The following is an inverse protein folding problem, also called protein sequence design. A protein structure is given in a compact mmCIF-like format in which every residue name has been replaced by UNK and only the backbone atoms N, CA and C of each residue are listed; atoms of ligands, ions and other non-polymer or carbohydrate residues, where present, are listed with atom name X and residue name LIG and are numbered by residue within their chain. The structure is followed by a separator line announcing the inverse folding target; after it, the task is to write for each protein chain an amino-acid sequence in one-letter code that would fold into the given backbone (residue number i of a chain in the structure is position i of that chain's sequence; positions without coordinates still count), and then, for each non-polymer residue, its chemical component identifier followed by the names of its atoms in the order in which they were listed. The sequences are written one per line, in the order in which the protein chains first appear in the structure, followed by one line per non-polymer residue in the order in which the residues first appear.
data_IF_201194553803
#
_entry.id   IF_201194553803
#
_cell.length_a   1.000
_cell.length_b   1.000
_cell.length_c   1.000
_cell.angle_alpha   90.00
_cell.angle_beta   90.00
_cell.angle_gamma   90.00
#
_symmetry.space_group_name_H-M   'P 1'
#
loop_
_entity.id
_entity.type
_entity.pdbx_description
1 polymer ?
#
# COMPACT_ATOMS: atom_id res chain seq x y z
N UNK A 1 34.18 -7.97 19.38
CA UNK A 1 33.30 -8.00 19.80
C UNK A 1 32.51 -8.95 18.57
N UNK A 2 31.64 -9.73 18.31
CA UNK A 2 31.60 -10.12 17.36
C UNK A 2 30.19 -8.97 16.44
N UNK A 3 30.47 -9.47 15.13
CA UNK A 3 29.49 -8.43 14.57
C UNK A 3 28.32 -9.07 14.05
N UNK A 4 26.97 -9.18 14.94
CA UNK A 4 25.95 -9.44 15.05
C UNK A 4 24.93 -8.65 14.50
N UNK A 5 25.10 -7.69 14.52
CA UNK A 5 24.29 -6.41 13.88
C UNK A 5 24.15 -7.01 12.26
N UNK A 6 24.40 -7.12 11.23
CA UNK A 6 24.19 -7.66 10.02
C UNK A 6 22.61 -8.12 9.87
N UNK A 7 22.13 -9.10 10.90
CA UNK A 7 20.88 -9.87 10.32
C UNK A 7 19.36 -9.51 10.67
N UNK A 8 19.25 -8.10 11.03
CA UNK A 8 18.46 -7.42 11.37
C UNK A 8 18.01 -6.51 10.41
N UNK A 9 18.75 -6.05 9.41
CA UNK A 9 18.64 -5.27 8.08
C UNK A 9 19.23 -5.70 6.99
N UNK A 10 18.22 -6.39 6.31
CA UNK A 10 18.20 -7.25 5.11
C UNK A 10 18.25 -5.88 3.77
N UNK A 11 19.59 -5.29 4.14
CA UNK A 11 20.76 -4.52 3.30
C UNK A 11 21.34 -4.48 3.54
N UNK A 12 22.65 -5.50 3.08
CA UNK A 12 23.55 -5.83 2.86
C UNK A 12 23.79 -4.76 1.79
N UNK A 13 24.42 -3.77 1.93
CA UNK A 13 25.38 -3.01 0.97
C UNK A 13 26.68 -2.91 0.90
N UNK A 14 26.90 -3.53 -0.35
CA UNK A 14 28.81 -3.85 -0.42
C UNK A 14 29.22 -2.53 -0.04
N UNK A 15 30.12 -2.76 1.08
CA UNK A 15 31.52 -1.83 1.55
C UNK A 15 32.22 -1.98 0.74
N UNK A 16 32.60 -2.32 -0.81
CA UNK A 16 33.39 -2.38 -1.67
C UNK A 16 34.21 -0.93 -2.29
N UNK A 17 33.10 0.13 -1.64
CA UNK A 17 33.86 1.58 -2.08
C UNK A 17 34.85 2.36 -1.20
N UNK A 18 35.17 1.42 -0.21
CA UNK A 18 35.99 2.43 0.88
C UNK A 18 37.23 1.53 0.71
N UNK A 19 37.50 1.17 -0.25
CA UNK A 19 39.34 0.69 -0.34
C UNK A 19 39.33 1.79 -1.79
N UNK A 20 40.07 2.42 -1.23
CA UNK A 20 40.85 3.33 -2.37
C UNK A 20 41.94 3.69 -2.13
N UNK A 21 43.37 2.41 -3.16
CA UNK A 21 44.48 2.51 -2.95
C UNK A 21 45.21 3.99 -3.67
N UNK A 22 45.26 4.81 -3.19
CA UNK A 22 45.99 5.49 -3.84
C UNK A 22 47.59 5.52 -3.47
N UNK A 23 48.19 5.44 -4.10
CA UNK A 23 49.66 5.77 -4.57
C UNK A 23 49.94 7.44 -5.03
N UNK A 24 50.58 8.11 -4.03
CA UNK A 24 50.38 9.55 -4.58
C UNK A 24 51.39 9.74 -5.46
N UNK A 25 51.32 10.14 -6.79
CA UNK A 25 52.15 11.57 -6.84
C UNK A 25 52.53 12.90 -6.52
N UNK A 26 53.34 12.90 -5.84
CA UNK A 26 53.54 14.58 -5.36
C UNK A 26 53.45 15.18 -6.02
N UNK A 27 52.23 16.26 -5.82
CA UNK A 27 51.89 17.33 -6.45
C UNK A 27 52.14 18.62 -5.03
N UNK A 28 52.92 19.33 -5.22
CA UNK A 28 53.58 20.73 -4.32
C UNK A 28 52.12 21.39 -4.11
N UNK A 29 51.83 21.46 -2.80
CA UNK A 29 50.76 22.51 -2.98
C UNK A 29 51.58 23.28 -1.93
N UNK A 30 51.05 24.94 -2.46
CA UNK A 30 51.62 25.87 -1.84
C UNK A 30 50.48 25.85 -0.39
N UNK A 31 51.36 26.46 0.40
CA UNK A 31 50.87 26.83 1.53
C UNK A 31 50.18 28.51 1.93
N UNK A 32 48.82 28.02 1.86
CA UNK A 32 48.04 29.28 2.57
C UNK A 32 47.46 29.10 3.61
N UNK A 33 48.06 30.21 4.48
CA UNK A 33 48.06 30.08 6.06
C UNK A 33 46.59 29.80 6.47
N UNK A 34 45.87 28.95 5.86
CA UNK A 34 44.36 28.72 7.19
C UNK A 34 44.95 28.70 8.74
N UNK A 35 44.46 29.48 9.67
CA UNK A 35 44.92 29.40 10.66
C UNK A 35 44.12 28.48 11.45
N UNK A 36 44.37 27.51 11.99
CA UNK A 36 44.03 26.04 12.51
C UNK A 36 44.33 27.08 14.02
N UNK A 37 42.71 26.69 14.46
CA UNK A 37 42.76 27.24 16.01
C UNK A 37 43.24 25.84 17.11
N UNK A 38 44.61 26.49 17.24
CA UNK A 38 45.53 25.64 17.99
C UNK A 38 44.58 25.88 19.78
N UNK A 39 44.41 24.88 20.69
CA UNK A 39 44.40 25.07 21.87
C UNK A 39 45.25 25.56 22.25
N UNK A 40 45.58 27.44 22.67
CA UNK A 40 46.59 27.79 23.35
C UNK A 40 45.66 28.45 24.72
N UNK A 41 45.95 27.39 25.75
CA UNK A 41 45.94 27.61 27.10
C UNK A 41 46.43 28.92 27.40
N UNK A 42 45.21 29.70 26.95
CA UNK A 42 45.90 31.33 27.43
C UNK A 42 44.86 31.98 28.88
N UNK A 43 44.99 31.31 29.72
CA UNK A 43 44.49 32.07 31.21
C UNK A 43 45.64 32.79 31.69
N UNK A 44 46.00 33.73 31.40
CA UNK A 44 46.98 34.63 31.98
C UNK A 44 46.04 35.58 33.37
N UNK A 45 46.76 35.47 34.09
CA UNK A 45 45.75 35.72 35.71
C UNK A 45 46.36 37.11 36.06
N UNK A 46 46.54 37.93 35.35
CA UNK A 46 47.24 39.03 35.57
C UNK A 46 46.40 40.44 35.24
N UNK A 47 45.18 40.22 34.44
CA UNK A 47 44.01 40.83 34.64
C UNK A 47 42.65 41.47 35.29
N UNK A 48 42.82 40.83 36.62
CA UNK A 48 41.74 40.27 37.91
C UNK A 48 42.01 41.74 38.47
N UNK A 49 42.85 43.04 38.69
CA UNK A 49 43.18 43.70 39.01
C UNK A 49 42.98 44.78 38.44
N UNK A 50 42.56 44.97 37.09
CA UNK A 50 42.73 46.04 36.44
C UNK A 50 40.98 46.86 36.51
N UNK A 51 41.38 47.92 37.22
CA UNK A 51 39.19 48.62 37.12
C UNK A 51 39.08 48.91 35.80
N UNK A 52 40.00 49.00 34.93
CA UNK A 52 39.14 49.03 33.33
C UNK A 52 38.28 47.54 33.02
N UNK A 53 38.96 46.52 32.96
CA UNK A 53 39.36 45.22 33.04
C UNK A 53 37.57 44.70 34.07
N UNK A 54 37.71 44.88 34.82
CA UNK A 54 36.34 44.25 35.79
C UNK A 54 35.11 45.38 35.18
N UNK A 55 34.69 46.62 34.66
CA UNK A 55 33.95 47.59 34.58
C UNK A 55 33.53 46.47 33.27
N UNK A 56 34.43 45.99 32.16
CA UNK A 56 34.31 45.47 30.85
C UNK A 56 33.48 44.39 31.39
N UNK A 57 34.32 43.19 32.32
CA UNK A 57 33.47 41.94 32.77
C UNK A 57 32.40 42.23 33.08
N UNK A 58 31.86 42.87 33.79
CA UNK A 58 30.35 43.20 34.75
C UNK A 58 29.80 43.63 33.35
N UNK A 59 29.94 44.83 32.58
CA UNK A 59 29.30 44.72 31.32
C UNK A 59 29.34 43.53 30.25
N UNK A 60 30.14 42.70 30.46
CA UNK A 60 29.55 41.69 29.58
C UNK A 60 28.90 40.76 30.51
N UNK A 61 28.79 40.50 31.82
CA UNK A 61 28.03 39.60 32.79
C UNK A 61 26.69 40.34 32.63
N UNK A 62 26.48 41.04 32.84
CA UNK A 62 25.14 42.11 32.92
C UNK A 62 23.90 41.86 31.49
N UNK A 63 24.64 41.64 30.63
CA UNK A 63 24.45 41.96 29.18
C UNK A 63 24.05 40.32 28.50
N UNK A 64 24.76 39.28 29.28
CA UNK A 64 25.02 37.76 28.88
C UNK A 64 23.79 37.80 29.86
N UNK A 65 23.92 37.85 30.84
CA UNK A 65 22.48 37.50 31.82
C UNK A 65 21.38 38.25 31.51
N UNK A 66 20.91 39.25 30.98
CA UNK A 66 19.89 39.92 30.35
C UNK A 66 19.50 38.62 28.83
N UNK A 67 20.30 38.79 27.95
CA UNK A 67 20.29 37.42 27.20
C UNK A 67 19.82 36.14 27.60
N UNK A 68 20.05 35.61 28.89
CA UNK A 68 20.13 34.42 28.94
C UNK A 68 18.11 34.46 29.35
N UNK A 69 18.25 35.42 30.19
CA UNK A 69 16.70 36.13 30.54
C UNK A 69 15.92 35.90 29.36
N UNK A 70 16.12 36.56 28.86
CA UNK A 70 15.17 36.76 27.19
C UNK A 70 15.19 35.08 26.61
N UNK A 71 16.11 34.75 26.60
CA UNK A 71 16.07 33.06 26.27
C UNK A 71 15.18 32.70 26.35
N UNK A 72 15.56 31.99 28.01
CA UNK A 72 14.28 31.34 28.95
C UNK A 72 13.01 31.83 29.14
N UNK A 73 12.76 33.31 29.35
CA UNK A 73 11.36 33.47 28.41
C UNK A 73 10.65 32.88 26.90
N UNK A 74 11.67 33.19 26.32
CA UNK A 74 11.10 32.70 25.17
C UNK A 74 11.19 31.50 24.93
N UNK A 75 11.76 30.81 25.38
CA UNK A 75 11.98 29.02 25.48
C UNK A 75 10.49 28.57 26.23
N UNK A 76 10.02 29.29 27.63
CA UNK A 76 8.88 29.20 28.24
C UNK A 76 7.84 29.06 27.87
N UNK A 77 7.56 30.33 26.83
CA UNK A 77 6.54 30.53 26.28
C UNK A 77 6.79 29.95 24.85
N UNK A 78 7.30 29.17 24.29
CA UNK A 78 7.82 28.31 23.07
C UNK A 78 6.83 26.85 23.38
N UNK A 79 7.33 26.74 24.98
CA UNK A 79 7.11 25.11 25.76
C UNK A 79 5.52 25.41 26.17
N UNK A 80 4.90 26.43 26.54
CA UNK A 80 3.34 26.67 26.80
C UNK A 80 2.54 26.62 25.36
N UNK A 81 2.76 27.04 24.47
CA UNK A 81 2.24 27.06 23.47
C UNK A 81 2.13 25.53 22.49
N UNK A 82 3.11 24.90 23.02
CA UNK A 82 3.18 23.07 22.77
C UNK A 82 2.09 22.43 23.39
N UNK A 83 2.03 22.67 24.67
CA UNK A 83 1.51 22.36 25.54
C UNK A 83 0.08 22.27 25.38
N UNK A 84 -0.06 23.18 24.95
CA UNK A 84 -1.96 24.18 24.97
C UNK A 84 -2.07 23.38 23.28
N UNK A 85 -1.50 23.13 22.42
CA UNK A 85 -1.57 22.72 21.14
C UNK A 85 -1.89 21.21 21.40
N UNK A 86 -1.46 20.67 22.05
CA UNK A 86 -1.01 18.81 22.68
C UNK A 86 -2.37 18.66 23.40
N UNK A 87 -2.79 19.78 24.22
CA UNK A 87 -4.16 19.77 25.08
C UNK A 87 -4.82 19.38 24.13
N UNK A 88 -5.21 20.64 23.24
CA UNK A 88 -6.26 20.73 22.17
C UNK A 88 -6.56 19.40 21.17
N UNK A 89 -5.39 19.26 20.59
CA UNK A 89 -5.48 17.77 20.11
C UNK A 89 -5.83 16.70 20.46
N UNK A 90 -5.67 16.23 22.00
CA UNK A 90 -5.89 15.25 22.74
C UNK A 90 -7.25 15.39 23.35
N UNK A 91 -7.97 16.72 23.08
CA UNK A 91 -9.41 17.11 23.59
C UNK A 91 -10.24 16.78 22.25
N UNK A 92 -9.65 16.62 21.25
CA UNK A 92 -10.52 16.31 19.68
C UNK A 92 -10.04 14.74 19.61
N UNK A 93 -9.43 14.46 19.78
CA UNK A 93 -9.35 12.99 19.75
C UNK A 93 -10.56 12.38 20.70
N UNK A 94 -10.74 12.57 22.08
CA UNK A 94 -11.09 12.73 23.24
C UNK A 94 -12.74 12.43 22.49
N UNK A 95 -13.06 13.61 21.97
CA UNK A 95 -14.93 13.55 21.42
C UNK A 95 -14.99 12.92 20.33
N UNK A 96 -13.95 12.70 19.44
CA UNK A 96 -13.72 11.65 18.70
C UNK A 96 -14.23 10.24 18.43
N UNK A 97 -13.78 9.98 19.67
CA UNK A 97 -13.49 8.32 20.56
C UNK A 97 -15.05 8.34 21.14
N UNK A 98 -15.18 9.51 21.56
CA UNK A 98 -16.79 9.22 22.09
C UNK A 98 -18.19 9.44 21.26
N UNK A 99 -18.20 10.43 19.73
CA UNK A 99 -18.79 10.27 18.92
C UNK A 99 -19.02 8.63 18.45
N UNK A 100 -17.61 8.11 18.26
CA UNK A 100 -17.79 7.04 17.42
C UNK A 100 -18.14 5.96 18.41
N UNK A 101 -17.93 6.21 19.49
CA UNK A 101 -18.87 5.04 20.67
C UNK A 101 -19.90 5.04 20.76
N UNK A 102 -21.04 6.05 20.94
CA UNK A 102 -21.97 6.38 20.97
C UNK A 102 -22.77 5.52 19.43
N UNK A 103 -22.15 6.21 18.49
CA UNK A 103 -22.68 5.87 17.39
C UNK A 103 -22.97 4.28 17.00
N UNK A 104 -21.77 3.55 17.48
CA UNK A 104 -21.21 1.87 17.22
C UNK A 104 -22.71 1.56 18.65
N UNK A 105 -22.71 2.07 19.24
CA UNK A 105 -23.68 1.26 20.87
C UNK A 105 -25.05 2.06 19.74
N UNK A 106 -25.72 2.66 18.81
CA UNK A 106 -27.03 3.03 18.51
C UNK A 106 -26.76 2.27 17.18
N UNK A 107 -25.79 1.47 16.58
CA UNK A 107 -25.75 0.93 15.37
C UNK A 107 -25.94 -0.39 16.21
N UNK A 108 -25.60 -1.19 17.01
CA UNK A 108 -25.84 -2.15 17.90
C UNK A 108 -27.02 -2.39 18.45
N UNK A 109 -27.89 -1.36 18.96
CA UNK A 109 -29.85 -0.97 19.48
C UNK A 109 -30.06 -1.41 17.98
N UNK A 110 -29.88 -0.87 17.17
CA UNK A 110 -30.79 -0.41 15.65
C UNK A 110 -30.63 -2.08 15.56
N UNK A 111 -29.85 -2.96 15.48
CA UNK A 111 -29.48 -4.34 15.27
C UNK A 111 -30.32 -4.94 16.01
N UNK A 112 -30.76 -4.83 17.23
CA UNK A 112 -31.16 -5.82 17.89
C UNK A 112 -32.95 -5.46 18.02
N UNK A 113 -33.33 -4.35 17.95
CA UNK A 113 -34.46 -3.58 17.44
C UNK A 113 -35.57 -4.50 16.50
N UNK A 114 -34.72 -5.01 15.54
CA UNK A 114 -35.19 -5.96 14.38
C UNK A 114 -35.45 -6.92 15.24
N UNK A 115 -36.91 -6.75 15.72
CA UNK A 115 -37.36 -8.51 16.19
C UNK A 115 -37.57 -9.67 15.20
N UNK A 116 -37.38 -10.57 15.57
CA UNK A 116 -36.81 -11.66 14.88
C UNK A 116 -38.09 -12.50 14.31
N UNK A 117 -39.14 -12.13 14.45
CA UNK A 117 -40.68 -12.70 15.02
C UNK A 117 -41.16 -12.77 13.89
N UNK A 118 -41.43 -12.88 12.15
CA UNK A 118 -41.87 -12.69 11.27
C UNK A 118 -41.70 -12.92 10.06
N UNK A 119 -40.65 -14.12 9.81
CA UNK A 119 -40.61 -14.85 7.85
C UNK A 119 -40.14 -16.31 8.95
N UNK A 120 -41.04 -17.21 8.17
CA UNK A 120 -41.05 -18.85 8.74
C UNK A 120 -39.95 -19.23 7.87
N UNK A 121 -39.38 -20.12 8.91
CA UNK A 121 -38.32 -21.39 8.65
C UNK A 121 -38.07 -21.52 6.72
N UNK A 122 -37.01 -21.06 6.36
CA UNK A 122 -36.13 -21.57 5.27
C UNK A 122 -34.36 -22.04 5.74
N UNK A 123 -34.48 -22.84 5.97
CA UNK A 123 -32.85 -23.26 6.42
C UNK A 123 -31.59 -23.35 5.57
N UNK A 124 -30.76 -21.97 5.36
CA UNK A 124 -29.40 -21.75 4.93
C UNK A 124 -28.89 -20.74 5.74
N UNK A 125 -28.72 -21.65 6.87
CA UNK A 125 -27.57 -21.53 8.04
C UNK A 125 -26.66 -22.08 7.89
N UNK A 126 -25.02 -21.31 7.47
CA UNK A 126 -23.62 -22.11 7.29
C UNK A 126 -23.20 -22.50 5.82
N UNK A 127 -23.97 -22.27 4.61
CA UNK A 127 -23.18 -23.00 3.82
C UNK A 127 -22.40 -22.16 2.48
N UNK A 128 -22.67 -20.46 2.54
CA UNK A 128 -22.46 -19.68 1.89
C UNK A 128 -20.90 -19.11 2.12
N UNK A 129 -20.61 -18.50 3.14
CA UNK A 129 -19.51 -17.81 3.81
C UNK A 129 -18.20 -19.17 3.83
N UNK A 130 -18.36 -20.00 4.11
CA UNK A 130 -17.96 -21.62 4.70
C UNK A 130 -16.83 -21.63 2.90
N UNK A 131 -18.02 -21.93 1.95
CA UNK A 131 -17.79 -21.93 0.78
C UNK A 131 -17.18 -21.43 -0.48
N UNK A 132 -17.47 -19.70 -0.18
CA UNK A 132 -17.20 -18.71 -1.05
C UNK A 132 -15.22 -18.80 -0.27
N UNK A 133 -15.27 -18.17 0.92
CA UNK A 133 -13.77 -18.46 1.26
C UNK A 133 -13.00 -19.60 0.95
N UNK A 134 -13.65 -20.92 0.39
CA UNK A 134 -12.67 -22.11 0.69
C UNK A 134 -12.09 -22.08 -0.97
N UNK A 135 -13.27 -21.34 -1.72
CA UNK A 135 -13.11 -21.33 -3.24
C UNK A 135 -12.51 -20.07 -3.70
N UNK A 136 -12.49 -18.88 -2.87
CA UNK A 136 -11.32 -17.95 -2.60
C UNK A 136 -9.91 -18.27 -3.17
N UNK A 137 -9.78 -19.21 -2.05
CA UNK A 137 -8.60 -19.28 -1.65
C UNK A 137 -7.85 -20.38 -2.57
N UNK A 138 -9.04 -20.87 -3.30
CA UNK A 138 -8.44 -21.82 -4.26
C UNK A 138 -7.89 -21.15 -5.86
N UNK A 139 -8.58 -19.98 -6.04
CA UNK A 139 -8.20 -19.22 -7.07
C UNK A 139 -7.50 -17.92 -6.90
N UNK A 140 -6.96 -18.13 -5.58
CA UNK A 140 -5.68 -17.54 -4.93
C UNK A 140 -4.33 -18.05 -4.85
N UNK A 141 -4.49 -19.54 -5.16
CA UNK A 141 -3.41 -20.91 -4.95
C UNK A 141 -2.92 -20.35 -6.13
N UNK A 142 -3.05 -19.56 -7.32
CA UNK A 142 -2.29 -19.61 -8.69
C UNK A 142 -1.74 -17.99 -9.01
N UNK A 143 -2.76 -17.22 -8.04
CA UNK A 143 -1.92 -16.01 -7.90
C UNK A 143 -0.80 -15.40 -7.18
N UNK A 144 -0.90 -16.59 -5.63
CA UNK A 144 -0.06 -16.61 -4.68
C UNK A 144 1.52 -17.00 -4.88
N UNK A 145 1.91 -17.62 -6.03
CA UNK A 145 2.98 -17.83 -6.71
C UNK A 145 4.05 -16.79 -6.91
N UNK A 146 3.49 -15.58 -7.71
CA UNK A 146 4.12 -14.41 -7.85
C UNK A 146 4.55 -13.08 -7.15
N UNK A 147 3.65 -12.95 -5.76
CA UNK A 147 4.13 -11.85 -5.10
C UNK A 147 4.30 -12.32 -3.55
N UNK A 148 5.43 -12.76 -2.45
CA UNK A 148 5.69 -12.42 -0.99
C UNK A 148 5.86 -11.19 -0.99
N UNK A 149 5.48 -10.55 -0.12
CA UNK A 149 5.21 -9.43 0.84
C UNK A 149 4.74 -8.25 0.91
N UNK A 150 3.54 -8.30 0.61
CA UNK A 150 2.62 -7.05 0.36
C UNK A 150 1.73 -7.08 2.01
N UNK A 151 1.64 -7.84 2.72
CA UNK A 151 1.18 -7.78 4.15
C UNK A 151 1.60 -7.20 4.77
N UNK A 152 2.70 -6.19 5.29
CA UNK A 152 3.01 -4.84 6.10
C UNK A 152 2.81 -3.90 5.73
N UNK A 153 1.95 -3.13 4.56
CA UNK A 153 2.08 -1.90 4.44
C UNK A 153 0.52 -1.29 4.08
N UNK A 154 -0.10 -0.90 4.71
CA UNK A 154 -1.45 -0.40 4.34
C UNK A 154 -2.28 -0.88 2.63
N UNK A 155 -1.67 -2.12 2.37
CA UNK A 155 -2.14 -2.75 1.43
C UNK A 155 -3.47 -3.28 1.10
N UNK A 156 -4.42 -2.78 2.20
CA UNK A 156 -5.74 -3.10 2.36
C UNK A 156 -6.69 -2.79 1.36
N UNK A 157 -6.42 -1.43 1.22
CA UNK A 157 -7.11 -0.19 -0.21
C UNK A 157 -6.72 -0.66 -1.28
N UNK A 158 -5.57 -0.30 -1.40
CA UNK A 158 -4.89 -0.53 -2.62
C UNK A 158 -5.44 -1.49 -3.22
N UNK A 159 -4.73 -2.49 -2.54
CA UNK A 159 -4.97 -3.68 -2.84
C UNK A 159 -6.47 -4.51 -3.87
N UNK A 160 -7.58 -3.83 -2.25
CA UNK A 160 -8.77 -3.51 -3.03
C UNK A 160 -9.32 -3.37 -4.18
N UNK A 161 -8.71 -2.15 -4.58
CA UNK A 161 -8.74 -0.85 -5.38
C UNK A 161 -8.72 -1.92 -6.87
N UNK A 162 -7.26 -2.67 -6.77
CA UNK A 162 -6.55 -2.91 -7.69
C UNK A 162 -7.52 -4.17 -7.83
N UNK A 163 -7.83 -4.67 -7.27
CA UNK A 163 -8.87 -5.76 -7.19
C UNK A 163 -10.14 -5.57 -8.24
N UNK A 164 -10.99 -4.89 -7.57
CA UNK A 164 -12.15 -4.30 -8.70
C UNK A 164 -11.78 -3.77 -9.16
N UNK A 165 -10.68 -3.18 -9.86
CA UNK A 165 -10.47 -2.47 -10.96
C UNK A 165 -10.72 -3.88 -12.16
N UNK A 166 -9.45 -5.14 -11.64
CA UNK A 166 -9.08 -5.78 -12.43
C UNK A 166 -10.64 -6.91 -12.71
N UNK A 167 -11.15 -7.24 -11.69
CA UNK A 167 -12.33 -7.96 -11.97
C UNK A 167 -13.86 -6.96 -13.01
N UNK A 168 -13.72 -5.84 -12.78
CA UNK A 168 -14.71 -4.68 -13.75
C UNK A 168 -13.97 -4.82 -15.02
N UNK A 169 -12.75 -4.73 -15.11
CA UNK A 169 -11.90 -4.98 -16.80
C UNK A 169 -12.37 -6.60 -17.35
N UNK A 170 -12.08 -7.41 -16.61
CA UNK A 170 -11.93 -8.73 -16.68
C UNK A 170 -14.08 -9.17 -17.10
N UNK A 171 -14.76 -8.79 -16.63
CA UNK A 171 -16.03 -9.15 -16.54
C UNK A 171 -16.51 -8.05 -18.42
N UNK A 172 -16.14 -6.92 -18.28
CA UNK A 172 -16.40 -5.69 -19.10
C UNK A 172 -16.01 -6.64 -20.56
N UNK A 173 -14.65 -7.66 -20.66
CA UNK A 173 -13.80 -8.20 -21.76
C UNK A 173 -14.55 -9.33 -22.00
N UNK A 174 -14.74 -9.94 -20.83
CA UNK A 174 -15.34 -11.48 -21.20
C UNK A 174 -17.09 -11.15 -21.87
N UNK A 175 -17.69 -10.02 -21.34
CA UNK A 175 -19.20 -9.76 -21.84
C UNK A 175 -18.93 -9.55 -22.87
N UNK A 176 -17.64 -8.71 -24.08
CA UNK A 176 -17.56 -8.18 -25.34
C UNK A 176 -17.10 -9.72 -26.26
N UNK A 177 -16.05 -10.57 -25.70
CA UNK A 177 -15.92 -11.73 -26.08
C UNK A 177 -16.86 -12.11 -26.72
N UNK A 178 -17.87 -12.89 -25.42
CA UNK A 178 -18.99 -13.79 -25.83
C UNK A 178 -20.27 -13.05 -26.44
N UNK A 179 -20.27 -11.38 -27.06
CA UNK A 179 -21.32 -11.25 -27.70
C UNK A 179 -20.49 -11.24 -28.88
N UNK A 180 -19.09 -10.79 -28.81
CA UNK A 180 -18.88 -10.65 -30.67
C UNK A 180 -18.89 -12.23 -31.27
N UNK A 181 -18.60 -13.20 -30.64
CA UNK A 181 -18.59 -14.64 -30.97
C UNK A 181 -19.53 -15.46 -31.11
N UNK A 182 -20.76 -15.16 -30.03
CA UNK A 182 -22.50 -14.94 -30.22
C UNK A 182 -22.70 -14.47 -31.95
N UNK A 183 -22.76 -13.29 -31.93
CA UNK A 183 -23.20 -13.11 -33.46
C UNK A 183 -22.42 -13.45 -34.53
N UNK A 184 -21.19 -13.75 -34.35
CA UNK A 184 -20.54 -14.99 -35.34
C UNK A 184 -20.90 -16.03 -35.79
N UNK A 185 -21.33 -16.23 -34.38
CA UNK A 185 -21.91 -17.98 -34.38
C UNK A 185 -22.83 -18.24 -35.90
N UNK A 186 -22.52 -18.57 -37.25
CA UNK A 186 -23.26 -19.32 -37.93
C UNK A 186 -24.50 -18.21 -38.55
N UNK A 187 -24.33 -16.88 -38.68
CA UNK A 187 -25.00 -16.08 -38.91
C UNK A 187 -26.27 -15.43 -37.94
N UNK A 188 -26.05 -16.28 -36.56
CA UNK A 188 -26.98 -15.98 -35.29
C UNK A 188 -27.69 -14.44 -35.40
N UNK A 189 -25.97 -13.51 -35.22
CA UNK A 189 -26.58 -12.53 -35.11
C UNK A 189 -27.15 -11.47 -36.22
N UNK A 190 -27.15 -12.40 -37.77
CA UNK A 190 -28.15 -11.70 -38.48
C UNK A 190 -29.74 -12.06 -38.60
N UNK A 191 -29.77 -13.55 -37.66
CA UNK A 191 -31.12 -13.59 -37.25
C UNK A 191 -31.67 -13.37 -36.50
N UNK A 192 -31.64 -12.80 -35.30
CA UNK A 192 -32.10 -12.18 -34.04
C UNK A 192 -31.94 -11.11 -33.59
N UNK A 193 -30.55 -10.47 -34.36
CA UNK A 193 -30.31 -9.23 -34.19
C UNK A 193 -29.13 -8.83 -33.06
N UNK A 194 -28.47 -8.07 -32.97
CA UNK A 194 -26.86 -7.73 -32.02
C UNK A 194 -27.65 -7.37 -31.01
N UNK A 195 -28.76 -6.78 -30.87
CA UNK A 195 -28.88 -6.06 -30.23
C UNK A 195 -29.95 -7.44 -28.85
N UNK A 196 -30.29 -7.75 -29.48
CA UNK A 196 -30.81 -9.27 -28.50
C UNK A 196 -29.96 -9.70 -28.13
N UNK A 197 -28.90 -10.35 -28.54
CA UNK A 197 -27.80 -11.00 -28.03
C UNK A 197 -26.91 -9.79 -26.91
N UNK A 198 -26.94 -8.80 -26.99
CA UNK A 198 -26.07 -8.06 -26.10
C UNK A 198 -26.63 -7.58 -24.99
N UNK A 199 -28.15 -7.72 -24.93
CA UNK A 199 -29.02 -7.73 -23.67
C UNK A 199 -28.78 -9.32 -23.09
N UNK A 200 -28.89 -10.11 -23.58
CA UNK A 200 -29.11 -11.72 -23.46
C UNK A 200 -27.55 -11.61 -21.93
N UNK A 201 -26.97 -11.23 -23.16
CA UNK A 201 -25.47 -11.36 -22.57
C UNK A 201 -24.96 -10.51 -21.55
N UNK A 202 -24.83 -11.00 -19.77
CA UNK A 202 -24.35 -10.29 -18.79
C UNK A 202 -22.90 -10.61 -18.19
N UNK A 203 -23.29 -9.79 -16.97
CA UNK A 203 -21.85 -10.33 -16.24
C UNK A 203 -22.48 -11.58 -15.30
N UNK A 204 -23.80 -12.06 -14.99
CA UNK A 204 -23.79 -13.28 -14.46
C UNK A 204 -23.57 -14.73 -15.67
N UNK A 205 -23.84 -14.32 -16.86
CA UNK A 205 -24.19 -15.60 -17.23
C UNK A 205 -22.74 -15.59 -18.82
N UNK A 206 -22.38 -14.58 -19.11
CA UNK A 206 -21.25 -14.81 -19.91
C UNK A 206 -20.24 -16.03 -20.03
N UNK A 207 -19.85 -16.22 -19.17
CA UNK A 207 -19.07 -17.80 -18.67
C UNK A 207 -20.10 -18.95 -18.54
N UNK A 208 -21.19 -18.98 -18.52
CA UNK A 208 -22.08 -20.10 -18.12
C UNK A 208 -22.46 -20.60 -19.74
N UNK A 209 -21.78 -22.02 -19.70
CA UNK A 209 -21.86 -22.68 -21.06
C UNK A 209 -23.42 -23.09 -21.14
N UNK A 210 -24.47 -23.63 -19.85
CA UNK A 210 -25.36 -24.17 -20.48
C UNK A 210 -26.05 -22.55 -20.61
N UNK A 211 -26.27 -21.51 -20.62
CA UNK A 211 -27.38 -20.34 -20.76
C UNK A 211 -26.92 -19.97 -22.28
N UNK A 212 -25.28 -20.14 -22.47
CA UNK A 212 -25.18 -19.85 -24.14
C UNK A 212 -25.84 -21.04 -25.10
N UNK A 213 -25.61 -22.29 -24.20
CA UNK A 213 -26.08 -23.30 -25.63
C UNK A 213 -27.60 -23.48 -25.49
N UNK A 214 -28.49 -22.63 -24.15
CA UNK A 214 -30.10 -23.04 -24.20
C UNK A 214 -30.36 -21.41 -24.91
N UNK A 215 -29.91 -20.43 -25.24
CA UNK A 215 -30.11 -19.20 -26.17
C UNK A 215 -29.64 -19.62 -27.46
N UNK A 216 -29.26 -20.47 -27.79
CA UNK A 216 -28.97 -20.75 -29.32
C UNK A 216 -29.93 -22.08 -30.04
N UNK A 217 -29.84 -23.17 -28.53
CA UNK A 217 -31.14 -23.77 -28.68
C UNK A 217 -32.57 -23.42 -29.06
N UNK A 218 -33.22 -21.96 -28.04
CA UNK A 218 -33.83 -21.29 -28.07
C UNK A 218 -34.10 -20.41 -29.61
N UNK A 219 -33.17 -19.84 -29.68
CA UNK A 219 -33.12 -19.54 -31.21
C UNK A 219 -33.38 -20.34 -32.50
N UNK A 220 -32.51 -21.99 -32.26
CA UNK A 220 -33.19 -23.09 -33.30
C UNK A 220 -34.66 -23.02 -33.43
N UNK A 221 -35.00 -23.38 -32.06
CA UNK A 221 -36.73 -23.78 -32.44
C UNK A 221 -37.77 -22.93 -32.57
N UNK A 222 -37.59 -21.46 -32.34
CA UNK A 222 -38.31 -20.37 -32.26
C UNK A 222 -37.76 -19.72 -33.84
N UNK A 223 -36.58 -19.65 -34.29
CA UNK A 223 -36.77 -18.47 -35.53
C UNK A 223 -36.85 -20.21 -36.69
N UNK A 224 -36.39 -21.12 -36.62
CA UNK A 224 -35.42 -22.01 -37.69
C UNK A 224 -36.82 -23.13 -37.97
N UNK A 225 -38.03 -22.91 -37.25
CA UNK A 225 -38.90 -24.36 -36.84
C UNK A 225 -40.03 -24.24 -38.41
N UNK A 226 -40.00 -22.54 -38.22
CA UNK A 226 -41.56 -22.41 -39.19
C UNK A 226 -41.30 -22.22 -40.62
N UNK A 227 -40.30 -23.11 -40.83
CA UNK A 227 -39.54 -22.82 -42.33
C UNK A 227 -39.49 -21.42 -43.09
N UNK A 228 -39.99 -20.80 -42.49
CA UNK A 228 -39.99 -19.11 -43.00
C UNK A 228 -38.72 -18.36 -42.99
N UNK A 229 -37.34 -19.21 -42.18
CA UNK A 229 -36.18 -18.93 -42.21
C UNK A 229 -35.37 -19.74 -42.92
N UNK A 230 -35.47 -20.78 -43.74
CA UNK A 230 -34.96 -21.69 -44.27
C UNK A 230 -33.62 -20.99 -44.97
N UNK A 231 -34.07 -20.04 -45.53
CA UNK A 231 -32.78 -19.54 -46.04
C UNK A 231 -31.96 -18.91 -45.50
N UNK A 232 -32.11 -18.09 -44.26
CA UNK A 232 -31.16 -17.61 -43.60
C UNK A 232 -29.82 -18.80 -42.78
N UNK A 233 -28.73 -18.41 -42.66
CA UNK A 233 -27.18 -18.28 -42.99
C UNK A 233 -27.50 -19.69 -41.88
N UNK A 234 -28.20 -19.56 -40.70
CA UNK A 234 -27.64 -20.02 -39.64
C UNK A 234 -29.06 -21.10 -39.00
N UNK A 235 -30.02 -21.25 -39.98
CA UNK A 235 -31.29 -21.62 -40.03
C UNK A 235 -30.57 -23.28 -40.91
N UNK A 236 -30.28 -22.64 -42.01
CA UNK A 236 -29.46 -23.26 -42.94
C UNK A 236 -28.46 -24.07 -42.41
N UNK A 237 -27.56 -23.66 -41.93
CA UNK A 237 -26.52 -24.27 -41.12
C UNK A 237 -27.15 -25.32 -39.91
N UNK A 238 -27.77 -24.92 -39.32
CA UNK A 238 -28.38 -26.16 -37.97
C UNK A 238 -29.18 -27.03 -38.90
N UNK A 239 -30.09 -27.19 -39.86
CA UNK A 239 -31.14 -28.26 -40.14
C UNK A 239 -30.30 -28.52 -41.16
N UNK A 240 -28.54 -28.48 -42.07
CA UNK A 240 -28.06 -29.06 -42.67
C UNK A 240 -26.72 -29.65 -42.19
N UNK A 241 -26.65 -29.20 -40.57
CA UNK A 241 -25.56 -30.11 -40.19
C UNK A 241 -25.85 -31.33 -39.68
N UNK A 242 -24.97 -32.27 -40.18
CA UNK A 242 -24.49 -33.78 -40.45
C UNK A 242 -24.44 -34.09 -38.80
N UNK A 243 -23.83 -33.26 -38.04
CA UNK A 243 -23.97 -32.99 -36.37
C UNK A 243 -24.65 -32.31 -35.61
N UNK A 244 -25.94 -31.53 -35.41
CA UNK A 244 -26.17 -31.03 -34.40
C UNK A 244 -25.39 -30.52 -33.00
N UNK A 245 -24.91 -31.48 -32.61
CA UNK A 245 -23.49 -31.66 -31.52
C UNK A 245 -22.93 -30.19 -31.54
N UNK A 246 -22.51 -30.10 -32.57
CA UNK A 246 -20.98 -29.51 -33.30
C UNK A 246 -21.16 -27.68 -32.97
N UNK A 247 -22.11 -27.43 -33.31
CA UNK A 247 -23.05 -26.27 -32.87
C UNK A 247 -23.15 -25.95 -31.74
N UNK A 248 -23.60 -26.83 -30.71
CA UNK A 248 -23.90 -26.39 -29.10
C UNK A 248 -22.62 -26.48 -28.63
N UNK A 249 -21.47 -27.44 -28.92
CA UNK A 249 -20.53 -27.11 -28.58
C UNK A 249 -19.61 -26.10 -28.55
N UNK A 250 -19.14 -25.72 -29.94
CA UNK A 250 -19.47 -24.42 -30.08
C UNK A 250 -19.97 -22.92 -29.39
N UNK A 251 -21.51 -23.54 -29.35
CA UNK A 251 -21.80 -22.48 -28.51
C UNK A 251 -21.29 -22.68 -26.80
N UNK A 252 -21.06 -23.60 -26.41
CA UNK A 252 -20.74 -23.79 -25.19
C UNK A 252 -18.89 -22.97 -24.96
N UNK A 253 -18.20 -23.61 -26.10
CA UNK A 253 -16.69 -22.81 -26.33
C UNK A 253 -16.68 -21.53 -26.21
N UNK A 254 -17.41 -20.61 -26.87
CA UNK A 254 -17.48 -19.13 -26.19
C UNK A 254 -17.68 -18.68 -25.03
N UNK A 255 -18.55 -19.53 -23.81
CA UNK A 255 -18.18 -19.32 -22.65
C UNK A 255 -17.11 -19.28 -22.24
N UNK A 256 -16.26 -20.67 -22.54
CA UNK A 256 -15.23 -20.82 -22.28
C UNK A 256 -14.39 -19.73 -22.81
N UNK A 257 -14.41 -19.56 -23.96
CA UNK A 257 -13.48 -18.39 -24.24
C UNK A 257 -13.44 -16.84 -23.70
N UNK A 258 -14.48 -16.83 -23.37
CA UNK A 258 -15.08 -15.12 -22.75
C UNK A 258 -14.63 -15.22 -21.19
N UNK A 259 -14.60 -16.87 -20.47
CA UNK A 259 -14.21 -16.86 -19.03
C UNK A 259 -12.68 -16.40 -19.43
N UNK A 260 -11.90 -17.66 -20.43
CA UNK A 260 -10.37 -17.24 -20.48
C UNK A 260 -9.95 -16.01 -20.72
N UNK A 261 -10.03 -15.22 -21.52
CA UNK A 261 -9.96 -13.97 -21.79
C UNK A 261 -10.72 -12.98 -21.44
N UNK A 262 -11.50 -13.03 -20.41
CA UNK A 262 -11.85 -12.44 -19.00
C UNK A 262 -10.90 -12.15 -18.13
N UNK A 263 -10.49 -13.43 -18.02
CA UNK A 263 -9.61 -13.58 -16.66
C UNK A 263 -8.11 -13.30 -17.18
N UNK A 264 -7.54 -13.66 -18.05
CA UNK A 264 -6.34 -12.83 -18.72
C UNK A 264 -6.24 -11.97 -18.83
N UNK A 265 -7.40 -11.28 -19.27
CA UNK A 265 -6.86 -9.58 -19.03
C UNK A 265 -7.36 -8.87 -17.35
N UNK A 266 -8.31 -9.41 -16.88
CA UNK A 266 -7.78 -9.05 -15.20
C UNK A 266 -6.97 -9.16 -14.92
N UNK A 267 -6.21 -10.16 -15.09
CA UNK A 267 -4.59 -10.55 -14.40
C UNK A 267 -3.77 -9.82 -15.04
N UNK A 268 -3.93 -8.96 -16.36
CA UNK A 268 -2.82 -8.34 -16.90
C UNK A 268 -3.17 -7.02 -15.87
N UNK A 269 -4.58 -6.35 -15.77
CA UNK A 269 -4.75 -5.39 -15.23
C UNK A 269 -4.22 -5.39 -13.92
N UNK A 270 -4.67 -6.87 -13.25
CA UNK A 270 -4.17 -6.61 -11.56
C UNK A 270 -2.70 -6.74 -11.38
N UNK A 271 -1.89 -7.34 -12.70
CA UNK A 271 -0.30 -7.11 -12.33
C UNK A 271 -0.42 -5.99 -12.89
N UNK A 272 -0.23 -5.14 -13.30
CA UNK A 272 -0.21 -3.58 -13.56
C UNK A 272 -0.37 -2.78 -12.62
N UNK A 273 -1.88 -2.65 -11.90
CA UNK A 273 -2.09 -1.97 -10.79
C UNK A 273 -0.96 -2.17 -9.34
N UNK A 274 -0.80 -3.75 -9.48
CA UNK A 274 -0.34 -3.95 -8.14
C UNK A 274 1.42 -4.03 -8.36
N UNK A 275 1.90 -3.13 -9.69
CA UNK A 275 3.59 -3.26 -9.84
C UNK A 275 3.91 -2.74 -9.11
N UNK A 276 5.06 -3.39 -8.20
CA UNK A 276 6.55 -2.42 -7.72
C UNK A 276 6.33 -0.53 -8.35
N UNK A 277 6.13 -0.39 -9.96
CA UNK A 277 6.83 0.12 -10.37
C UNK A 277 5.41 1.34 -9.81
N UNK A 278 4.45 1.04 -9.85
CA UNK A 278 3.67 1.99 -9.42
C UNK A 278 3.67 2.06 -8.24
N UNK A 279 3.96 1.64 -7.02
CA UNK A 279 4.26 1.85 -5.85
C UNK A 279 5.40 3.00 -5.80
N UNK A 280 6.28 2.56 -6.39
CA UNK A 280 7.54 3.34 -6.19
C UNK A 280 7.61 4.51 -7.17
N UNK A 281 6.63 4.72 -8.09
CA UNK A 281 6.60 6.10 -8.74
C UNK A 281 5.07 7.03 -7.99
N UNK A 282 4.54 6.57 -7.15
CA UNK A 282 3.92 7.30 -6.14
C UNK A 282 5.01 8.60 -5.44
N UNK A 283 4.69 9.88 -5.62
CA UNK A 283 5.99 10.78 -5.04
C UNK A 283 5.51 10.36 -3.42
N UNK A 284 4.38 10.55 -3.04
CA UNK A 284 4.26 10.47 -1.76
C UNK A 284 4.58 9.24 -0.82
N UNK A 285 4.38 8.15 -1.79
CA UNK A 285 4.73 7.15 -1.46
C UNK A 285 6.67 7.09 -1.26
N UNK A 286 7.31 7.57 -2.26
CA UNK A 286 8.41 7.77 -2.24
C UNK A 286 9.01 8.86 -1.01
N UNK A 287 8.30 10.25 -0.96
CA UNK A 287 8.72 11.04 -0.15
C UNK A 287 8.52 10.52 1.57
N UNK A 288 7.63 9.50 1.92
CA UNK A 288 7.44 8.95 3.13
C UNK A 288 8.26 7.88 3.37
N UNK A 289 8.83 7.06 2.45
CA UNK A 289 10.27 5.98 2.35
C UNK A 289 11.03 6.96 3.00
N UNK A 290 11.54 7.97 2.09
CA UNK A 290 12.93 9.06 2.20
C UNK A 290 12.82 9.69 4.12
N UNK A 291 11.66 10.25 4.27
CA UNK A 291 11.66 10.91 5.75
C UNK A 291 11.40 9.33 6.46
N UNK A 292 10.95 8.23 6.45
CA UNK A 292 11.01 6.97 7.47
C UNK A 292 12.99 7.04 7.33
N UNK A 293 13.25 5.92 6.37
CA UNK A 293 15.22 6.41 6.23
C UNK A 293 15.75 7.68 7.45
N UNK A 294 15.36 9.23 7.03
CA UNK A 294 15.68 9.83 7.59
C UNK A 294 15.41 9.56 9.33
N UNK A 295 14.33 9.37 9.07
CA UNK A 295 13.64 9.21 10.99
C UNK A 295 14.63 8.01 11.71
N UNK A 296 14.94 6.84 10.77
CA UNK A 296 15.20 5.64 11.47
C UNK A 296 17.57 5.88 11.32
N UNK A 297 17.69 6.90 10.79
CA UNK A 297 19.27 7.31 11.00
C UNK A 297 19.35 8.07 11.78
N UNK A 298 18.60 8.98 12.29
CA UNK A 298 18.88 9.78 13.31
C UNK A 298 18.58 8.98 14.69
N UNK A 299 17.72 8.10 14.87
CA UNK A 299 17.44 7.40 15.79
C UNK A 299 18.58 6.57 16.03
N UNK A 300 19.30 5.80 15.07
CA UNK A 300 20.58 5.35 15.03
C UNK A 300 21.85 5.81 15.91
N UNK A 301 21.72 7.17 15.41
CA UNK A 301 22.71 8.04 15.83
C UNK A 301 22.32 8.80 17.35
N UNK A 302 21.24 8.81 17.50
CA UNK A 302 21.01 8.96 19.07
C UNK A 302 20.93 7.88 19.65
N UNK A 303 20.62 6.66 19.61
CA UNK A 303 20.79 5.68 20.16
C UNK A 303 22.77 5.00 20.61
N UNK A 304 23.26 5.46 19.86
CA UNK A 304 25.37 5.58 19.91
C UNK A 304 25.48 6.48 20.69
N UNK A 305 24.91 7.56 20.70
CA UNK A 305 25.61 8.93 21.61
C UNK A 305 24.39 8.50 22.64
N UNK A 306 23.72 7.87 22.93
CA UNK A 306 23.00 8.01 24.37
C UNK A 306 23.96 6.68 24.95
N UNK A 307 24.30 5.52 24.36
CA UNK A 307 24.89 4.29 24.55
C UNK A 307 26.56 5.13 25.26
N UNK A 308 27.41 6.24 24.22
CA UNK A 308 28.25 6.78 24.43
C UNK A 308 28.06 7.26 26.05
N UNK A 309 27.49 8.19 26.05
CA UNK A 309 27.38 8.69 27.35
C UNK A 309 26.75 8.49 28.75
N UNK A 310 26.31 7.21 28.66
CA UNK A 310 25.85 6.32 29.81
C UNK A 310 27.35 5.52 30.03
N UNK A 311 27.95 5.24 29.15
CA UNK A 311 29.34 4.49 29.52
C UNK A 311 30.40 5.92 30.33
N UNK A 312 30.84 6.65 29.84
CA UNK A 312 31.27 7.75 30.30
C UNK A 312 30.98 8.17 31.34
N UNK A 313 29.68 7.80 31.85
CA UNK A 313 29.21 8.38 33.30
C UNK A 313 29.44 7.34 34.16
N UNK A 314 29.23 5.84 33.59
CA UNK A 314 29.85 4.44 34.55
C UNK A 314 31.11 4.60 34.99
N UNK A 315 31.92 5.20 33.95
CA UNK A 315 33.46 5.09 34.25
C UNK A 315 33.82 6.34 35.38
N UNK A 316 33.02 7.92 34.82
CA UNK A 316 33.36 8.90 36.05
C UNK A 316 32.95 8.03 37.50
N UNK A 317 31.77 7.17 37.57
CA UNK A 317 31.22 7.07 39.03
C UNK A 317 31.97 5.75 39.39
N UNK A 318 32.67 4.97 38.87
CA UNK A 318 34.15 4.41 39.30
C UNK A 318 35.73 5.10 39.56
N UNK A 319 35.92 5.96 38.71
CA UNK A 319 36.62 7.00 39.08
C UNK A 319 36.65 7.50 40.42
N UNK A 320 35.17 8.76 40.54
CA UNK A 320 35.16 8.79 42.01
C UNK A 320 34.68 7.90 43.31
N UNK A 321 34.83 6.87 43.19
CA UNK A 321 34.45 5.71 44.19
C UNK A 321 36.00 5.30 44.35
N UNK A 322 37.04 5.35 43.38
CA UNK A 322 38.37 4.96 43.67
C UNK A 322 39.00 5.72 44.60
N UNK A 323 38.56 7.07 44.76
CA UNK A 323 39.33 8.81 45.07
C UNK A 323 39.05 8.78 46.71
N UNK A 324 38.29 8.05 47.11
CA UNK A 324 37.49 8.11 48.35
C UNK A 324 38.08 7.11 49.27
N UNK A 325 38.13 5.93 49.12
CA UNK A 325 39.27 5.14 49.87
C UNK A 325 40.81 5.64 50.07
#
# INVERSE_FOLDING_TARGET
MKVHYINILLFALPLNILVNTHKNPSITSHKKTNRSLCECDLYMPNYDNDAEMKTLMQQFQDRTSQKFQEYEELMQEKRQKRKDQCDKEIQKIILKDKLEKELMDKFATLQTDIQNDAIPTCICKKSLTDKVEKNCMKCGGILGTAVPELGAIGGTVVYAAAVKSATDLGIKIGIQTAVCDLIGLSGLGKLIGSTKIENFVTSTNYFNKMDIVNFVQKAKITMCSDGNNADKVFCSYVNNSVKPPELFQRAASIAETAEATGAEAAKAEFTSATASTAFLSNPIILSAIVIACIVAILLAIYLILRYRRNNKMKKKLQYIKLLKE
#
